data_IF_706893281460
#
_entry.id   IF_706893281460
#
_cell.length_a   1.000
_cell.length_b   1.000
_cell.length_c   1.000
_cell.angle_alpha   90.00
_cell.angle_beta   90.00
_cell.angle_gamma   90.00
#
_symmetry.space_group_name_H-M   'P 1'
#
loop_
_entity.id
_entity.type
_entity.pdbx_description
1 polymer ?
#
# COMPACT_ATOMS: atom_id res chain seq x y z
N UNK A 1 30.37 -10.84 -17.05
CA UNK A 1 30.83 -8.80 -16.73
C UNK A 1 30.13 -8.87 -15.72
N UNK A 2 30.93 -8.35 -14.10
CA UNK A 2 30.25 -8.09 -12.87
C UNK A 2 29.97 -6.95 -13.32
N UNK A 3 28.37 -6.36 -12.52
CA UNK A 3 28.38 -5.00 -12.67
C UNK A 3 28.39 -3.85 -11.87
N UNK A 4 29.66 -4.29 -11.11
CA UNK A 4 30.47 -3.31 -10.07
C UNK A 4 31.87 -3.74 -10.11
N UNK A 5 32.62 -2.57 -9.88
CA UNK A 5 34.29 -2.65 -9.65
C UNK A 5 34.49 -3.04 -8.15
N UNK A 6 35.07 -3.96 -8.37
CA UNK A 6 35.42 -5.26 -6.91
C UNK A 6 37.01 -4.89 -6.84
N UNK A 7 37.32 -4.84 -5.13
CA UNK A 7 39.25 -4.91 -5.23
C UNK A 7 39.80 -6.19 -5.79
N UNK A 8 40.41 -5.95 -5.74
CA UNK A 8 42.06 -7.01 -6.26
C UNK A 8 41.48 -8.15 -5.44
N UNK A 9 40.92 -8.35 -4.09
CA UNK A 9 40.31 -9.47 -3.32
C UNK A 9 39.07 -10.05 -3.68
N UNK A 10 38.47 -9.78 -4.67
CA UNK A 10 37.37 -9.89 -5.30
C UNK A 10 36.05 -9.67 -4.33
N UNK A 11 36.20 -8.79 -3.15
CA UNK A 11 35.01 -7.79 -2.34
C UNK A 11 34.70 -6.72 -3.57
N UNK A 12 33.22 -6.48 -3.30
CA UNK A 12 32.74 -5.30 -4.12
C UNK A 12 33.20 -3.84 -3.25
N UNK A 13 33.37 -2.98 -3.74
CA UNK A 13 33.90 -1.68 -3.69
C UNK A 13 32.85 -1.16 -2.59
N UNK A 14 33.16 -1.01 -1.38
CA UNK A 14 32.13 -0.08 -0.26
C UNK A 14 32.49 1.17 -0.23
N UNK A 15 31.82 2.18 -1.42
CA UNK A 15 31.97 3.31 -1.77
C UNK A 15 30.84 4.01 -0.85
N UNK A 16 32.09 4.76 0.37
CA UNK A 16 31.04 5.91 0.52
C UNK A 16 31.69 6.89 -0.21
N UNK A 17 31.46 7.49 -1.04
CA UNK A 17 31.93 8.74 -1.56
C UNK A 17 32.41 9.79 -0.85
N UNK A 18 32.68 10.32 0.60
CA UNK A 18 32.71 11.60 1.30
C UNK A 18 33.66 10.90 2.16
N UNK A 19 34.22 10.02 2.46
CA UNK A 19 35.35 9.05 3.74
C UNK A 19 36.65 8.42 2.97
N UNK A 20 36.66 8.59 2.05
CA UNK A 20 38.05 7.61 0.93
C UNK A 20 38.95 6.34 1.86
N UNK A 21 38.13 6.03 3.16
CA UNK A 21 38.92 4.93 4.00
C UNK A 21 38.60 3.45 3.78
N UNK A 22 39.18 2.66 3.99
CA UNK A 22 39.25 1.02 3.47
C UNK A 22 38.54 0.39 4.56
N UNK A 23 38.23 1.03 5.87
CA UNK A 23 37.22 0.87 6.67
C UNK A 23 36.30 1.93 7.37
N UNK A 24 35.12 1.71 6.63
CA UNK A 24 34.16 2.39 6.67
C UNK A 24 33.92 1.73 7.90
N UNK A 25 33.42 2.24 9.16
CA UNK A 25 33.30 1.39 10.53
C UNK A 25 31.68 1.40 10.56
N UNK A 26 31.36 -0.03 11.15
CA UNK A 26 30.16 -0.43 11.38
C UNK A 26 28.76 0.14 11.30
N UNK A 27 28.86 1.60 11.67
CA UNK A 27 27.41 2.47 11.69
C UNK A 27 28.26 3.20 10.05
N UNK A 28 28.90 3.40 9.48
CA UNK A 28 28.95 4.19 8.11
C UNK A 28 28.35 3.04 6.98
N UNK A 29 28.82 1.74 7.50
CA UNK A 29 28.34 0.27 7.02
C UNK A 29 26.74 0.53 6.85
N UNK A 30 26.21 0.75 7.97
CA UNK A 30 24.84 0.53 8.28
C UNK A 30 24.05 2.08 7.71
N UNK A 31 24.89 2.84 7.80
CA UNK A 31 24.20 3.80 6.77
C UNK A 31 23.83 3.84 5.68
N UNK A 32 24.88 3.47 4.83
CA UNK A 32 24.68 3.29 3.61
C UNK A 32 23.76 1.82 2.77
N UNK A 33 23.83 1.12 3.95
CA UNK A 33 22.71 0.06 4.04
C UNK A 33 21.20 0.98 4.28
N UNK A 34 21.38 1.25 4.77
CA UNK A 34 19.92 2.37 5.31
C UNK A 34 19.60 3.49 4.40
N UNK A 35 20.24 3.99 3.57
CA UNK A 35 20.40 5.02 2.43
C UNK A 35 20.09 4.10 1.13
N UNK A 36 20.22 3.24 0.77
CA UNK A 36 19.99 2.48 -0.18
C UNK A 36 18.69 1.80 -0.25
N UNK A 37 18.36 1.36 1.55
CA UNK A 37 17.25 1.01 1.30
C UNK A 37 16.00 2.08 1.28
N UNK A 38 16.48 3.18 1.63
CA UNK A 38 15.08 4.37 2.00
C UNK A 38 15.27 4.50 -0.07
N UNK A 39 16.30 4.99 -0.98
CA UNK A 39 15.94 5.45 -2.44
C UNK A 39 15.29 3.92 -2.93
N UNK A 40 15.47 2.61 -2.82
CA UNK A 40 14.92 1.99 -2.87
C UNK A 40 13.54 1.79 -2.92
N UNK A 41 13.33 2.04 -1.46
CA UNK A 41 11.59 2.29 -0.63
C UNK A 41 11.10 3.82 -1.92
N UNK A 42 11.64 4.48 -2.19
CA UNK A 42 11.30 5.72 -2.77
C UNK A 42 11.23 5.79 -4.05
N UNK A 43 11.86 4.90 -4.78
CA UNK A 43 11.74 4.74 -6.10
C UNK A 43 10.70 3.70 -6.06
N UNK A 44 10.34 2.53 -5.47
CA UNK A 44 9.22 2.02 -5.42
C UNK A 44 8.14 2.76 -5.09
N UNK A 45 8.09 3.43 -4.40
CA UNK A 45 6.78 4.66 -3.89
C UNK A 45 6.65 5.31 -5.30
N UNK A 46 7.64 5.85 -5.76
CA UNK A 46 7.91 6.88 -7.18
C UNK A 46 6.78 6.03 -8.38
N UNK A 47 7.32 4.90 -8.43
CA UNK A 47 6.69 3.92 -9.14
C UNK A 47 5.37 3.44 -9.14
N UNK A 48 4.68 3.06 -8.11
CA UNK A 48 2.95 3.20 -8.10
C UNK A 48 2.82 4.08 -8.02
N UNK A 49 3.34 5.22 -7.78
CA UNK A 49 2.08 6.78 -7.71
C UNK A 49 2.04 6.97 -9.82
N UNK A 50 3.47 6.34 -10.23
CA UNK A 50 3.71 7.25 -11.70
C UNK A 50 2.29 6.02 -12.53
N UNK A 51 2.84 4.78 -12.09
CA UNK A 51 1.88 3.97 -12.79
C UNK A 51 0.46 3.12 -12.21
N UNK A 52 0.12 3.67 -11.22
CA UNK A 52 -1.46 3.25 -10.43
C UNK A 52 -2.11 4.25 -11.37
N UNK A 53 -3.22 3.60 -11.82
CA UNK A 53 -4.14 4.35 -12.71
C UNK A 53 -5.48 5.21 -11.45
N UNK A 54 -5.87 6.41 -11.37
CA UNK A 54 -6.61 6.21 -10.80
C UNK A 54 -8.00 5.87 -10.75
N UNK A 55 -8.72 6.05 -9.87
CA UNK A 55 -10.50 5.30 -9.74
C UNK A 55 -11.40 6.69 -9.10
N UNK A 56 -12.23 6.07 -9.86
CA UNK A 56 -13.70 7.70 -9.16
C UNK A 56 -14.08 6.11 -7.77
N UNK A 57 -14.54 7.06 -6.86
CA UNK A 57 -14.79 6.67 -5.93
C UNK A 57 -16.96 6.15 -6.10
N UNK A 58 -17.40 5.07 -6.02
CA UNK A 58 -18.49 4.18 -6.50
C UNK A 58 -19.80 5.56 -5.49
N UNK A 59 -19.11 5.95 -4.24
CA UNK A 59 -19.88 6.83 -3.13
C UNK A 59 -19.74 8.19 -3.50
N UNK A 60 -19.04 9.03 -3.35
CA UNK A 60 -18.95 10.41 -3.80
C UNK A 60 -18.21 10.85 -4.85
N UNK A 61 -17.85 9.83 -6.14
CA UNK A 61 -17.61 10.53 -7.71
C UNK A 61 -16.30 10.94 -7.27
N UNK A 62 -15.55 11.38 -6.42
CA UNK A 62 -14.46 12.09 -6.04
C UNK A 62 -12.87 10.75 -7.27
N UNK A 63 -11.89 11.25 -7.57
CA UNK A 63 -10.95 10.89 -8.06
C UNK A 63 -10.21 10.16 -7.06
N UNK A 64 -9.29 9.44 -7.01
CA UNK A 64 -8.78 8.77 -6.07
C UNK A 64 -7.58 7.91 -6.38
N UNK A 65 -6.29 8.23 -5.74
CA UNK A 65 -5.04 7.12 -5.99
C UNK A 65 -5.09 6.08 -4.58
N UNK A 66 -5.45 4.88 -5.80
CA UNK A 66 -5.78 3.44 -4.56
C UNK A 66 -4.58 3.64 -3.99
N UNK A 67 -4.66 2.90 -2.70
CA UNK A 67 -3.41 2.12 -1.83
C UNK A 67 -3.07 0.93 -2.21
N UNK A 68 -4.18 -0.03 -2.58
CA UNK A 68 -3.94 -1.28 -2.86
C UNK A 68 -4.79 -1.74 -3.77
N UNK A 69 -4.40 -2.74 -4.79
CA UNK A 69 -5.24 -3.00 -6.25
C UNK A 69 -6.75 -3.54 -6.35
N UNK A 70 -7.23 -4.11 -4.45
CA UNK A 70 -8.67 -4.41 -4.07
C UNK A 70 -8.83 -2.95 -3.34
N UNK A 71 -8.73 -1.61 -3.35
CA UNK A 71 -9.18 -0.45 -3.07
C UNK A 71 -10.55 -0.13 -3.59
N UNK A 72 -11.44 0.24 -3.01
CA UNK A 72 -12.99 0.03 -3.97
C UNK A 72 -13.10 1.59 -3.43
N UNK A 73 -13.28 2.34 -2.53
CA UNK A 73 -13.57 3.71 -2.01
C UNK A 73 -12.56 4.29 -1.54
N UNK A 74 -12.28 5.96 -2.03
CA UNK A 74 -11.59 6.60 -1.86
C UNK A 74 -11.05 6.96 -0.38
N UNK A 75 -11.69 6.40 0.72
CA UNK A 75 -11.68 6.51 1.89
C UNK A 75 -12.80 5.72 3.09
N UNK A 76 -12.00 5.95 4.40
CA UNK A 76 -13.16 4.90 4.89
C UNK A 76 -14.26 5.04 5.50
N UNK A 77 -14.79 6.64 5.03
CA UNK A 77 -16.12 6.91 5.28
C UNK A 77 -16.39 6.65 4.63
N UNK A 78 -15.79 6.36 2.87
CA UNK A 78 -17.21 5.70 1.75
C UNK A 78 -16.96 4.50 1.86
N UNK A 79 -16.26 3.92 2.34
CA UNK A 79 -16.96 2.41 2.54
C UNK A 79 -17.73 2.09 3.64
N UNK A 80 -17.64 3.22 4.84
CA UNK A 80 -18.59 2.65 5.98
C UNK A 80 -20.09 3.00 5.72
N UNK A 81 -20.48 3.73 4.83
CA UNK A 81 -21.47 4.60 4.44
C UNK A 81 -22.29 2.63 3.50
N UNK A 82 -21.33 2.42 2.60
CA UNK A 82 -21.72 1.44 1.62
C UNK A 82 -22.17 0.59 2.61
N UNK A 83 -21.40 0.27 3.66
CA UNK A 83 -21.59 -1.31 4.82
C UNK A 83 -22.69 -0.49 5.65
N UNK A 84 -23.28 0.93 6.14
CA UNK A 84 -23.87 1.28 6.82
C UNK A 84 -25.55 1.00 5.95
N UNK A 85 -25.46 1.06 4.53
CA UNK A 85 -26.76 1.33 3.85
C UNK A 85 -26.83 -0.49 3.67
N UNK A 86 -25.85 -1.45 3.32
CA UNK A 86 -26.32 -2.72 3.54
C UNK A 86 -26.93 -3.48 4.74
N UNK A 87 -25.97 -3.06 5.52
CA UNK A 87 -26.93 -3.54 6.75
C UNK A 87 -28.12 -3.18 7.19
N UNK A 88 -28.66 -1.61 6.92
CA UNK A 88 -29.72 -1.07 6.86
C UNK A 88 -30.94 -1.98 6.20
N UNK A 89 -30.89 -2.26 4.86
CA UNK A 89 -31.47 -3.13 3.81
C UNK A 89 -31.41 -4.66 4.25
N UNK A 90 -30.38 -5.09 4.69
CA UNK A 90 -30.69 -6.06 5.26
C UNK A 90 -31.57 -6.61 7.34
N UNK A 91 -31.32 -5.22 7.41
CA UNK A 91 -32.62 -5.35 8.53
C UNK A 91 -33.68 -5.33 8.33
N UNK A 92 -34.16 -4.75 7.14
CA UNK A 92 -35.20 -4.15 6.50
C UNK A 92 -36.02 -5.46 6.03
N UNK A 93 -34.92 -6.10 5.42
CA UNK A 93 -35.10 -7.76 4.44
C UNK A 93 -35.84 -8.86 5.10
N UNK A 94 -35.12 -8.67 6.65
CA UNK A 94 -35.33 -9.48 7.54
C UNK A 94 -36.42 -9.13 8.31
N UNK A 95 -37.08 -7.95 8.67
CA UNK A 95 -38.19 -7.70 9.28
C UNK A 95 -39.74 -8.25 8.80
N UNK A 96 -38.95 -7.81 6.56
CA UNK A 96 -40.34 -7.84 5.75
C UNK A 96 -40.02 -9.78 6.00
N UNK A 97 -39.54 -10.27 5.95
CA UNK A 97 -39.30 -11.93 6.09
C UNK A 97 -40.33 -12.46 7.14
N UNK A 98 -39.38 -11.58 8.41
CA UNK A 98 -40.43 -12.12 9.69
C UNK A 98 -42.02 -11.81 9.63
N UNK A 99 -42.71 -10.40 8.72
CA UNK A 99 -43.75 -10.12 9.07
C UNK A 99 -44.80 -11.22 7.96
N UNK A 100 -44.40 -11.56 7.16
CA UNK A 100 -44.84 -11.76 5.79
C UNK A 100 -44.34 -13.74 6.08
N UNK A 101 -43.69 -14.37 7.29
CA UNK A 101 -43.69 -15.45 7.87
C UNK A 101 -44.55 -15.40 8.96
N UNK A 102 -45.32 -14.37 9.45
CA UNK A 102 -46.37 -14.79 10.35
C UNK A 102 -46.91 -15.67 10.47
N UNK A 103 -47.50 -16.96 10.76
CA UNK A 103 -48.02 -17.71 11.12
C UNK A 103 -49.82 -17.41 11.58
N UNK A 104 -50.60 -17.27 10.50
CA UNK A 104 -52.04 -17.32 10.58
C UNK A 104 -52.13 -19.08 11.96
N UNK A 105 -52.43 -17.91 13.24
CA UNK A 105 -53.28 -19.18 14.34
C UNK A 105 -54.41 -19.06 14.22
N UNK A 106 -54.94 -20.06 13.29
CA UNK A 106 -56.42 -20.45 13.50
C UNK A 106 -56.44 -21.55 14.97
#
# INVERSE_FOLDING_TARGET
>A
MTKYPTYPNGRPFCGCTECGRDHCDELCRQEWYMEKRRRKNLQARAVRVLFTPLRDCPVCGNMFLPKTGNQKYCSPHCSADVLRARYREEYYNSERRWRSGGRART
#
